data_IF_181452502766
#
_entry.id   IF_181452502766
#
_cell.length_a   1.000
_cell.length_b   1.000
_cell.length_c   1.000
_cell.angle_alpha   90.00
_cell.angle_beta   90.00
_cell.angle_gamma   90.00
#
_symmetry.space_group_name_H-M   'P 1'
#
loop_
_entity.id
_entity.type
_entity.pdbx_description
1 polymer ?
#
# COMPACT_ATOMS: atom_id res chain seq x y z
N UNK A 1 -6.42 8.08 -16.48
CA UNK A 1 -5.57 7.35 -15.93
C UNK A 1 -4.04 8.01 -15.50
N UNK A 2 -3.72 8.12 -14.44
CA UNK A 2 -2.62 9.18 -13.78
C UNK A 2 -1.26 7.85 -13.59
N UNK A 3 -0.20 7.44 -14.08
CA UNK A 3 0.49 6.63 -13.28
C UNK A 3 1.98 7.99 -13.08
N UNK A 4 2.40 7.28 -11.87
CA UNK A 4 3.54 8.07 -11.16
C UNK A 4 4.60 6.89 -11.45
N UNK A 5 5.84 7.10 -11.69
CA UNK A 5 6.56 5.97 -11.28
C UNK A 5 7.91 6.28 -10.54
N UNK A 6 8.18 5.68 -9.32
CA UNK A 6 9.15 6.02 -8.36
C UNK A 6 10.46 5.13 -8.48
N UNK A 7 11.66 5.91 -8.81
CA UNK A 7 12.75 4.87 -9.13
C UNK A 7 13.21 5.02 -7.86
N UNK A 8 13.44 3.81 -6.90
CA UNK A 8 14.39 3.50 -5.80
C UNK A 8 15.67 3.09 -6.01
N UNK A 9 16.28 3.82 -4.97
CA UNK A 9 17.93 3.95 -5.33
C UNK A 9 18.24 3.55 -3.98
N UNK A 10 18.21 4.02 -2.82
CA UNK A 10 18.98 3.89 -1.40
C UNK A 10 17.91 3.10 -0.21
N UNK A 11 16.57 3.75 -0.42
CA UNK A 11 15.90 3.22 0.27
C UNK A 11 14.58 2.33 -0.12
N UNK A 12 14.82 0.86 0.48
CA UNK A 12 13.85 0.09 0.27
C UNK A 12 12.18 0.27 -0.01
N UNK A 13 11.48 -0.16 -0.54
CA UNK A 13 9.96 0.53 -0.70
C UNK A 13 9.44 0.55 0.15
N UNK A 14 9.11 -0.63 1.23
CA UNK A 14 8.94 -0.14 2.59
C UNK A 14 9.19 0.50 3.51
N UNK A 15 10.54 1.49 3.22
CA UNK A 15 10.82 2.57 3.36
C UNK A 15 10.14 3.88 2.68
N UNK A 16 9.66 3.85 1.57
CA UNK A 16 9.13 4.99 0.85
C UNK A 16 7.73 5.24 1.03
N UNK A 17 7.25 3.62 0.62
CA UNK A 17 5.57 3.90 0.41
C UNK A 17 5.26 4.37 2.05
N UNK A 18 5.61 4.18 3.04
CA UNK A 18 4.38 5.11 3.97
C UNK A 18 4.97 6.77 3.84
N UNK A 19 5.78 7.04 3.28
CA UNK A 19 4.89 8.68 3.13
C UNK A 19 4.08 8.90 1.77
N UNK A 20 4.33 7.76 0.68
CA UNK A 20 3.51 8.45 -0.42
C UNK A 20 2.18 7.79 0.25
N UNK A 21 1.71 6.53 1.05
CA UNK A 21 0.49 6.36 1.58
C UNK A 21 -0.07 7.73 2.28
N UNK A 22 0.92 7.81 3.40
CA UNK A 22 0.18 9.31 4.28
C UNK A 22 0.04 10.49 3.20
N UNK A 23 0.45 10.39 1.91
CA UNK A 23 -0.22 11.54 1.05
C UNK A 23 -1.28 11.39 0.68
N UNK A 24 -1.38 10.08 0.55
CA UNK A 24 -3.09 9.68 -0.63
C UNK A 24 -3.97 10.12 0.74
N UNK A 25 -3.51 9.00 1.96
CA UNK A 25 -4.83 8.97 2.92
C UNK A 25 -4.88 10.65 3.39
N UNK A 26 -3.93 11.47 3.61
CA UNK A 26 -4.42 12.77 4.06
C UNK A 26 -5.15 13.88 2.66
N UNK A 27 -5.27 13.31 1.29
CA UNK A 27 -6.61 13.82 0.11
C UNK A 27 -7.79 13.03 0.93
N UNK A 28 -8.15 12.08 1.88
CA UNK A 28 -9.37 11.59 2.30
C UNK A 28 -9.29 9.95 1.15
N UNK A 29 -8.50 9.95 0.41
CA UNK A 29 -8.55 8.88 -0.36
C UNK A 29 -8.21 7.50 0.56
N UNK A 30 -8.11 6.49 -0.38
CA UNK A 30 -7.82 5.35 -0.03
C UNK A 30 -6.57 4.39 -1.07
N UNK A 31 -6.25 3.34 -0.17
CA UNK A 31 -4.48 2.91 -1.19
C UNK A 31 -4.69 1.29 -1.21
N UNK A 32 -4.31 0.75 -2.24
CA UNK A 32 -4.39 -0.46 -2.53
C UNK A 32 -2.69 -0.83 -2.56
N UNK A 33 -2.38 -1.61 -2.05
CA UNK A 33 -0.84 -2.10 -2.03
C UNK A 33 -0.63 -3.36 -2.86
N UNK A 34 -0.10 -3.26 -3.88
CA UNK A 34 0.43 -4.86 -4.65
C UNK A 34 1.40 -5.24 -4.55
N UNK A 35 1.70 -6.96 -4.03
CA UNK A 35 2.38 -7.19 -4.72
C UNK A 35 2.70 -8.65 -4.25
N UNK A 36 3.34 -9.56 -5.16
CA UNK A 36 3.54 -11.38 -5.17
C UNK A 36 3.68 -11.89 -4.01
N UNK A 37 4.87 -11.26 -3.17
CA UNK A 37 5.28 -11.94 -2.50
C UNK A 37 4.90 -11.41 -0.98
N UNK A 38 3.90 -12.33 -0.71
CA UNK A 38 3.69 -12.45 1.25
C UNK A 38 4.83 -11.72 2.18
N UNK A 39 6.02 -12.05 2.29
CA UNK A 39 6.84 -11.34 2.84
C UNK A 39 7.03 -9.84 2.56
N UNK A 40 6.99 -9.90 0.97
CA UNK A 40 7.12 -8.35 0.72
C UNK A 40 5.94 -7.76 1.49
N UNK A 41 5.07 -7.70 1.73
CA UNK A 41 3.28 -7.41 1.90
C UNK A 41 3.74 -7.04 3.34
N UNK A 42 4.10 -8.62 4.29
CA UNK A 42 4.54 -8.46 5.69
C UNK A 42 5.16 -7.31 5.95
N UNK A 43 6.68 -6.85 5.41
CA UNK A 43 7.53 -5.92 5.96
C UNK A 43 6.84 -4.44 5.45
N UNK A 44 6.17 -4.45 4.39
CA UNK A 44 4.92 -3.13 3.88
C UNK A 44 4.64 -3.05 4.94
N UNK A 45 3.45 -3.44 5.25
CA UNK A 45 2.66 -3.77 6.55
C UNK A 45 3.65 -3.42 7.71
N UNK A 46 4.90 -3.76 8.17
CA UNK A 46 5.47 -3.39 9.37
C UNK A 46 6.21 -1.90 9.34
N UNK A 47 6.85 -1.36 7.43
CA UNK A 47 6.77 -0.03 7.78
C UNK A 47 5.85 1.04 7.71
N UNK A 48 4.16 0.53 7.40
CA UNK A 48 3.60 1.46 7.69
C UNK A 48 3.42 1.52 8.86
N UNK A 49 3.19 0.57 10.33
CA UNK A 49 3.09 0.61 11.36
C UNK A 49 4.63 1.20 12.24
N UNK A 50 5.23 1.20 11.88
CA UNK A 50 7.03 1.93 12.13
C UNK A 50 6.75 3.55 12.46
N UNK A 51 5.59 4.23 11.98
CA UNK A 51 5.62 5.68 12.28
C UNK A 51 5.30 6.06 13.55
N UNK A 52 5.68 7.41 14.13
CA UNK A 52 5.46 7.82 15.54
C UNK A 52 3.89 7.21 15.47
N UNK A 53 3.42 7.34 16.80
CA UNK A 53 1.89 6.74 16.85
C UNK A 53 0.95 7.80 16.36
N UNK A 54 0.68 9.45 16.41
CA UNK A 54 -0.13 10.24 15.60
C UNK A 54 0.37 10.31 14.25
N UNK A 55 1.18 9.18 13.63
CA UNK A 55 1.46 8.82 11.75
C UNK A 55 1.18 7.40 11.57
N UNK A 56 0.52 6.87 12.21
CA UNK A 56 0.80 5.09 11.95
C UNK A 56 -0.65 5.27 10.72
N UNK A 57 -0.15 4.06 9.87
CA UNK A 57 -0.71 4.27 8.97
C UNK A 57 -1.86 2.24 9.31
N UNK A 58 -2.78 2.94 9.69
CA UNK A 58 -3.58 1.29 9.20
C UNK A 58 -3.38 0.79 8.37
N UNK A 59 -3.49 -0.24 8.63
CA UNK A 59 -3.43 -1.10 6.97
C UNK A 59 -4.02 -2.97 7.38
N UNK A 60 -4.06 -3.49 6.70
CA UNK A 60 -4.26 -5.22 6.63
C UNK A 60 -4.40 -5.63 5.55
N UNK A 61 -3.89 -6.91 5.72
CA UNK A 61 -4.00 -7.81 4.45
C UNK A 61 -5.58 -8.37 3.50
N UNK A 62 -5.45 -8.11 2.60
CA UNK A 62 -6.83 -8.57 1.87
C UNK A 62 -6.71 -10.49 2.52
N UNK A 63 -8.32 -10.60 2.78
CA UNK A 63 -8.90 -11.97 2.96
C UNK A 63 -8.82 -12.33 4.24
N UNK A 64 -8.53 -10.85 5.13
CA UNK A 64 -8.94 -11.32 6.69
C UNK A 64 -10.51 -10.96 7.21
N UNK A 65 -11.29 -10.33 6.08
CA UNK A 65 -12.55 -10.02 5.89
C UNK A 65 -13.02 -8.81 6.60
N UNK A 66 -12.18 -8.00 7.01
CA UNK A 66 -11.96 -6.53 7.34
C UNK A 66 -11.43 -5.66 6.29
N UNK A 67 -11.39 -6.39 5.01
CA UNK A 67 -10.79 -5.61 3.72
C UNK A 67 -11.43 -4.10 3.23
N UNK A 68 -12.59 -4.10 3.39
CA UNK A 68 -13.26 -2.74 3.16
C UNK A 68 -13.09 -1.61 4.53
N UNK A 69 -12.57 -1.88 5.42
CA UNK A 69 -12.69 -0.89 6.55
C UNK A 69 -10.96 -0.34 6.39
N UNK A 70 -10.26 -1.17 5.63
CA UNK A 70 -8.86 -0.78 5.92
C UNK A 70 -8.33 0.61 4.79
N UNK A 71 -7.97 1.26 5.45
CA UNK A 71 -7.48 2.81 4.65
C UNK A 71 -6.60 2.35 3.90
N UNK A 72 -5.34 1.52 4.20
CA UNK A 72 -4.79 1.05 3.05
C UNK A 72 -4.62 -0.71 3.21
N UNK A 73 -5.49 -1.38 2.14
CA UNK A 73 -5.52 -2.68 1.51
C UNK A 73 -3.98 -3.37 1.15
N UNK A 74 -3.52 -4.35 1.54
CA UNK A 74 -2.58 -4.94 0.90
C UNK A 74 -2.83 -6.43 0.61
N UNK A 75 -2.50 -6.54 -0.52
CA UNK A 75 -2.81 -7.60 -1.30
C UNK A 75 -1.84 -8.51 -2.93
N UNK A 76 -2.16 -9.48 -3.10
CA UNK A 76 -1.43 -9.70 -4.12
C UNK A 76 -1.67 -9.61 -5.73
N UNK A 77 -3.53 -8.96 -5.55
CA UNK A 77 -3.79 -8.66 -6.66
C UNK A 77 -4.46 -7.34 -6.60
N UNK A 78 -4.70 -6.89 -7.71
CA UNK A 78 -5.44 -5.55 -8.25
C UNK A 78 -6.85 -5.40 -7.88
N UNK A 79 -7.61 -6.43 -6.94
CA UNK A 79 -8.89 -6.20 -6.44
C UNK A 79 -8.85 -5.49 -5.13
N UNK A 80 -9.37 -4.38 -5.24
CA UNK A 80 -9.67 -3.17 -4.23
C UNK A 80 -10.80 -3.17 -3.71
N UNK A 81 -10.84 -4.15 -2.55
CA UNK A 81 -12.18 -4.79 -2.03
C UNK A 81 -12.17 -3.90 -0.75
N UNK A 82 -11.15 -3.02 -0.77
CA UNK A 82 -11.31 -1.55 0.03
C UNK A 82 -12.15 -0.07 -0.54
N UNK A 83 -12.69 -0.36 -1.46
CA UNK A 83 -13.00 0.79 -2.48
C UNK A 83 -11.29 1.74 -2.37
N UNK A 84 -10.48 1.31 -2.57
CA UNK A 84 -9.55 2.39 -3.16
C UNK A 84 -9.41 2.54 -4.30
N UNK A 85 -9.10 3.94 -5.21
CA UNK A 85 -8.83 4.31 -6.29
C UNK A 85 -7.29 4.80 -6.70
N UNK A 86 -6.47 4.55 -5.75
CA UNK A 86 -5.11 4.28 -6.00
C UNK A 86 -4.52 2.93 -5.79
N UNK A 87 -3.89 3.09 -6.49
CA UNK A 87 -3.06 1.46 -6.47
C UNK A 87 -1.58 1.35 -6.27
N UNK A 88 -0.56 0.75 -5.38
CA UNK A 88 0.50 1.21 -5.68
C UNK A 88 1.14 -0.66 -5.87
N UNK A 89 1.54 -0.37 -6.99
CA UNK A 89 2.44 -1.94 -7.15
C UNK A 89 3.86 -2.08 -6.46
N UNK A 90 3.98 -2.24 -5.67
CA UNK A 90 5.08 -2.24 -4.71
C UNK A 90 6.43 -3.89 -5.42
N UNK A 91 6.08 -4.46 -6.13
CA UNK A 91 7.04 -5.26 -6.78
C UNK A 91 7.46 -4.74 -8.19
N UNK A 92 7.03 -3.99 -8.49
CA UNK A 92 7.97 -3.81 -9.49
C UNK A 92 7.43 -4.32 -11.20
N UNK A 93 6.04 -4.95 -10.33
CA UNK A 93 5.51 -6.30 -11.42
C UNK A 93 4.10 -5.26 -12.26
N UNK A 94 4.24 -4.79 -13.45
CA UNK A 94 2.97 -3.88 -14.23
C UNK A 94 1.93 -4.80 -14.31
N UNK A 95 0.67 -4.50 -13.99
CA UNK A 95 -0.77 -5.21 -14.47
C UNK A 95 -1.59 -4.27 -14.93
N UNK A 96 -1.86 -4.90 -16.43
CA UNK A 96 -2.85 -4.52 -16.72
C UNK A 96 -4.62 -4.62 -16.41
N UNK A 97 -4.64 -4.64 -15.49
CA UNK A 97 -5.72 -5.03 -14.50
C UNK A 97 -6.54 -3.72 -13.46
#
# INVERSE_FOLDING_TARGET
>A
MQVDFYQLSRDPVEGVLPAIAARILGMGARLLVVADEPERLARISAGLWAGPPESFLANGLAGDGVDAAQPVLLAQSCDAANGARHIALADGVWREE
#
